data_IF_726092334125
#
_entry.id   IF_726092334125
#
_cell.length_a   1.000
_cell.length_b   1.000
_cell.length_c   1.000
_cell.angle_alpha   90.00
_cell.angle_beta   90.00
_cell.angle_gamma   90.00
#
_symmetry.space_group_name_H-M   'P 1'
#
loop_
_entity.id
_entity.type
_entity.pdbx_description
1 polymer ?
#
# COMPACT_ATOMS: atom_id res chain seq x y z
N UNK A 1 -12.87 15.79 -54.47
CA UNK A 1 -13.80 15.47 -52.79
C UNK A 1 -12.38 16.06 -51.92
N UNK A 2 -13.29 16.92 -51.74
CA UNK A 2 -12.17 17.86 -50.64
C UNK A 2 -11.95 17.18 -49.18
N UNK A 3 -10.95 16.51 -48.91
CA UNK A 3 -10.57 16.26 -47.62
C UNK A 3 -10.23 17.26 -46.40
N UNK A 4 -11.70 17.86 -46.18
CA UNK A 4 -11.75 18.91 -44.82
C UNK A 4 -10.76 18.47 -43.72
N UNK A 5 -9.80 19.07 -43.50
CA UNK A 5 -8.82 19.19 -42.77
C UNK A 5 -9.76 19.77 -41.14
N UNK A 6 -10.26 18.41 -40.80
CA UNK A 6 -10.85 18.86 -39.13
C UNK A 6 -9.33 19.61 -38.65
N UNK A 7 -9.58 21.21 -38.16
CA UNK A 7 -8.85 21.66 -37.34
C UNK A 7 -8.40 20.63 -35.99
N UNK A 8 -7.24 20.36 -35.62
CA UNK A 8 -6.99 19.79 -34.50
C UNK A 8 -7.62 20.79 -32.75
N UNK A 9 -8.87 20.58 -32.53
CA UNK A 9 -9.24 20.78 -31.31
C UNK A 9 -8.25 20.61 -30.55
N UNK A 10 -7.94 22.17 -29.87
CA UNK A 10 -7.03 22.19 -28.84
C UNK A 10 -7.12 21.24 -27.67
N UNK A 11 -6.36 20.60 -27.00
CA UNK A 11 -6.46 19.79 -26.18
C UNK A 11 -6.91 20.29 -24.75
N UNK A 12 -8.11 20.22 -23.99
CA UNK A 12 -8.62 20.95 -23.28
C UNK A 12 -7.85 20.59 -21.90
N UNK A 13 -7.69 22.04 -20.94
CA UNK A 13 -6.47 22.01 -19.85
C UNK A 13 -7.23 22.31 -19.03
N UNK A 14 -6.84 21.34 -18.10
CA UNK A 14 -7.11 21.10 -16.48
C UNK A 14 -6.60 21.47 -15.41
N UNK A 15 -7.36 21.92 -14.56
CA UNK A 15 -6.64 22.23 -13.44
C UNK A 15 -5.78 21.53 -12.58
N UNK A 16 -5.85 20.06 -12.71
CA UNK A 16 -5.38 18.63 -12.34
C UNK A 16 -5.94 17.84 -13.01
N UNK A 17 -4.85 16.63 -13.32
CA UNK A 17 -5.10 15.20 -13.80
C UNK A 17 -4.31 14.44 -12.82
N UNK A 18 -5.58 13.16 -13.26
CA UNK A 18 -5.44 12.20 -11.90
C UNK A 18 -5.12 10.89 -12.26
N UNK A 19 -3.80 10.70 -12.53
CA UNK A 19 -3.15 9.50 -13.92
C UNK A 19 -3.32 7.96 -12.51
N UNK A 20 -4.54 7.35 -13.07
CA UNK A 20 -4.61 5.91 -11.94
C UNK A 20 -5.74 6.05 -11.10
N UNK A 21 -7.25 5.82 -11.07
CA UNK A 21 -8.21 5.92 -10.09
C UNK A 21 -8.26 4.62 -9.28
N UNK A 22 -6.48 4.03 -8.73
CA UNK A 22 -6.74 2.96 -7.62
C UNK A 22 -6.42 3.63 -6.10
N UNK A 23 -6.33 2.93 -5.34
CA UNK A 23 -6.49 3.59 -3.87
C UNK A 23 -5.66 5.26 -3.74
N UNK A 24 -4.81 5.25 -4.44
CA UNK A 24 -4.43 6.91 -4.04
C UNK A 24 -4.91 7.98 -4.97
N UNK A 25 -5.36 7.69 -6.15
CA UNK A 25 -5.71 8.56 -7.15
C UNK A 25 -7.36 8.89 -6.98
N UNK A 26 -7.95 7.83 -6.27
CA UNK A 26 -9.66 8.34 -5.77
C UNK A 26 -9.21 8.95 -4.53
N UNK A 27 -8.39 8.35 -3.11
CA UNK A 27 -8.14 9.10 -2.33
C UNK A 27 -7.82 10.65 -2.40
N UNK A 28 -7.10 11.02 -3.23
CA UNK A 28 -6.72 12.54 -3.45
C UNK A 28 -7.54 13.21 -4.15
N UNK A 29 -8.76 12.79 -4.91
CA UNK A 29 -9.98 13.27 -5.51
C UNK A 29 -11.36 13.26 -4.17
N UNK A 30 -10.98 12.65 -3.78
CA UNK A 30 -11.91 12.82 -2.16
C UNK A 30 -11.71 13.58 -1.91
N UNK A 31 -10.24 13.91 -1.06
CA UNK A 31 -9.94 15.53 -0.49
C UNK A 31 -9.97 16.33 -1.19
N UNK A 32 -9.40 16.56 -2.57
CA UNK A 32 -10.10 17.52 -3.58
C UNK A 32 -11.59 18.02 -3.43
N UNK A 33 -11.96 16.87 -3.81
CA UNK A 33 -14.11 17.69 -3.74
C UNK A 33 -14.56 17.75 -2.34
N UNK A 34 -14.18 17.34 -1.30
CA UNK A 34 -14.11 17.92 -0.03
C UNK A 34 -13.54 19.15 0.27
N UNK A 35 -12.51 19.69 -0.65
CA UNK A 35 -11.88 20.80 0.12
C UNK A 35 -12.62 22.21 -0.49
N UNK A 36 -13.24 23.11 0.54
CA UNK A 36 -14.21 24.07 -0.01
C UNK A 36 -13.11 25.02 -0.48
N UNK A 37 -11.99 24.97 -1.47
CA UNK A 37 -11.29 25.90 -1.90
C UNK A 37 -11.26 25.47 -3.37
N UNK A 38 -11.01 23.94 -3.53
CA UNK A 38 -10.21 23.58 -4.46
C UNK A 38 -11.66 22.65 -5.21
N UNK A 39 -12.56 21.95 -4.53
CA UNK A 39 -13.79 21.08 -5.11
C UNK A 39 -14.31 21.95 -6.32
N UNK A 40 -14.10 23.00 -6.79
CA UNK A 40 -14.24 23.42 -8.49
C UNK A 40 -13.65 23.14 -9.08
N UNK A 41 -12.46 22.66 -9.27
CA UNK A 41 -11.42 22.96 -9.91
C UNK A 41 -11.64 21.12 -11.09
N UNK A 42 -11.25 22.41 -12.28
CA UNK A 42 -11.50 21.12 -13.38
C UNK A 42 -10.34 20.12 -13.26
N UNK A 43 -11.07 18.98 -13.04
CA UNK A 43 -10.21 17.39 -12.76
C UNK A 43 -10.27 16.53 -13.84
N UNK A 44 -9.70 15.93 -14.01
CA UNK A 44 -9.52 14.61 -15.05
C UNK A 44 -9.15 13.61 -14.58
N UNK A 45 -9.99 12.29 -14.40
CA UNK A 45 -9.51 11.34 -13.95
C UNK A 45 -9.12 10.12 -15.16
N UNK A 46 -7.99 9.59 -15.29
CA UNK A 46 -7.65 8.64 -16.57
C UNK A 46 -6.80 7.76 -15.94
N UNK A 47 -8.15 6.15 -16.09
CA UNK A 47 -7.43 4.77 -15.65
C UNK A 47 -7.90 3.97 -16.52
N UNK A 48 -6.63 2.64 -17.40
CA UNK A 48 -7.20 1.76 -18.38
C UNK A 48 -8.42 1.59 -17.88
N UNK A 49 -9.05 0.82 -16.67
CA UNK A 49 -9.68 0.21 -16.34
C UNK A 49 -10.96 1.34 -15.12
N UNK A 50 -12.28 1.67 -15.32
CA UNK A 50 -12.84 2.39 -14.49
C UNK A 50 -13.69 1.38 -14.62
N UNK A 51 -14.06 0.25 -14.69
CA UNK A 51 -14.71 -0.97 -14.15
C UNK A 51 -14.15 -1.47 -12.92
N UNK A 52 -14.01 -1.53 -11.45
CA UNK A 52 -13.30 -1.65 -10.30
C UNK A 52 -13.95 -3.02 -9.57
N UNK A 53 -13.18 -3.99 -9.36
CA UNK A 53 -13.13 -4.88 -8.83
C UNK A 53 -12.71 -5.34 -7.38
N UNK A 54 -12.87 -6.07 -6.40
CA UNK A 54 -12.69 -6.31 -5.13
C UNK A 54 -11.21 -7.09 -5.41
N UNK A 55 -9.90 -5.68 -5.83
CA UNK A 55 -8.89 -6.61 -6.30
C UNK A 55 -7.49 -6.32 -4.95
N UNK A 56 -8.43 -6.12 -3.78
CA UNK A 56 -7.74 -5.85 -2.70
C UNK A 56 -8.48 -5.68 -1.15
N UNK A 57 -8.09 -6.21 -0.46
CA UNK A 57 -8.41 -6.03 1.12
C UNK A 57 -7.51 -4.85 1.99
N UNK A 58 -7.82 -3.56 2.54
CA UNK A 58 -6.80 -2.65 3.43
C UNK A 58 -7.36 -3.32 4.72
N UNK A 59 -6.28 -3.60 5.52
CA UNK A 59 -6.32 -3.96 6.74
C UNK A 59 -5.15 -2.82 7.69
N UNK A 60 -5.53 -1.86 8.81
CA UNK A 60 -4.63 -0.72 9.10
C UNK A 60 -5.74 -0.03 10.54
N UNK A 61 -4.55 0.15 11.52
CA UNK A 61 -4.47 0.34 12.57
C UNK A 61 -4.84 2.14 12.66
N UNK A 62 -6.03 2.34 13.68
CA UNK A 62 -5.92 3.55 14.27
C UNK A 62 -6.97 4.00 15.09
N UNK A 63 -7.10 5.09 15.61
CA UNK A 63 -7.91 5.98 17.54
C UNK A 63 -8.89 6.12 16.56
N UNK A 64 -9.93 5.69 16.84
CA UNK A 64 -11.46 6.47 16.95
C UNK A 64 -11.94 6.52 15.50
N UNK A 65 -12.97 6.86 15.02
CA UNK A 65 -13.17 7.03 13.97
C UNK A 65 -12.77 8.03 13.04
N UNK A 66 -12.84 7.52 11.63
CA UNK A 66 -12.47 8.78 11.21
C UNK A 66 -13.45 8.51 9.43
N UNK A 67 -13.18 9.15 8.17
CA UNK A 67 -13.49 9.62 7.01
C UNK A 67 -14.03 8.30 6.62
N UNK A 68 -13.59 7.23 6.40
CA UNK A 68 -14.19 5.80 6.00
C UNK A 68 -14.56 5.08 6.70
N UNK A 69 -14.71 5.29 8.30
CA UNK A 69 -16.20 4.43 9.13
C UNK A 69 -16.90 3.62 8.15
N UNK A 70 -17.81 4.34 7.70
CA UNK A 70 -18.78 3.68 7.16
C UNK A 70 -17.91 2.63 6.33
N UNK A 71 -16.80 2.34 5.61
CA UNK A 71 -16.81 1.56 4.71
C UNK A 71 -16.17 0.21 5.19
N UNK A 72 -15.88 0.48 7.14
CA UNK A 72 -14.96 -0.72 7.88
C UNK A 72 -15.88 -1.89 7.92
N UNK A 73 -15.75 -2.94 7.51
CA UNK A 73 -17.06 -4.17 7.78
C UNK A 73 -16.72 -4.79 8.74
N UNK A 74 -15.21 -5.04 9.44
CA UNK A 74 -14.69 -5.66 10.50
C UNK A 74 -13.50 -4.50 11.43
N UNK A 75 -13.26 -4.75 12.88
CA UNK A 75 -12.87 -4.53 14.01
C UNK A 75 -12.19 -5.23 14.77
N UNK A 76 -11.04 -5.15 15.08
CA UNK A 76 -10.62 -6.04 15.98
C UNK A 76 -9.88 -5.35 17.03
N UNK A 77 -10.35 -5.51 18.29
CA UNK A 77 -9.73 -5.07 19.72
C UNK A 77 -8.55 -5.68 20.44
N UNK A 78 -7.91 -6.76 19.23
CA UNK A 78 -7.11 -7.50 19.93
C UNK A 78 -6.16 -8.33 18.54
N UNK A 79 -5.04 -8.14 18.43
CA UNK A 79 -4.00 -9.15 18.03
C UNK A 79 -3.10 -10.43 18.59
N UNK A 80 -3.47 -11.44 17.61
CA UNK A 80 -2.34 -12.60 18.16
C UNK A 80 -1.16 -12.50 17.40
N UNK A 81 0.00 -13.11 17.95
CA UNK A 81 1.38 -13.38 17.06
C UNK A 81 1.49 -14.92 17.64
N UNK A 82 1.80 -15.38 16.74
CA UNK A 82 2.40 -16.98 16.59
C UNK A 82 4.06 -17.25 16.21
N UNK A 83 4.85 -18.05 16.50
CA UNK A 83 5.90 -18.44 16.51
C UNK A 83 6.10 -20.17 16.79
N UNK A 84 7.24 -20.30 16.58
CA UNK A 84 7.49 -21.53 17.28
C UNK A 84 7.53 -21.43 18.80
N UNK A 85 7.06 -22.35 19.72
CA UNK A 85 7.18 -21.90 20.95
C UNK A 85 6.61 -20.96 21.69
N UNK A 86 5.48 -19.97 20.71
CA UNK A 86 5.49 -18.79 21.25
C UNK A 86 4.07 -18.42 20.81
N UNK A 87 3.28 -17.70 21.70
CA UNK A 87 1.90 -17.85 21.41
C UNK A 87 1.20 -16.36 22.35
N UNK A 88 0.92 -15.68 21.62
CA UNK A 88 0.87 -13.88 22.68
C UNK A 88 0.08 -13.44 21.86
N UNK A 89 -1.53 -13.13 22.30
CA UNK A 89 -2.45 -12.22 22.32
C UNK A 89 -2.24 -10.86 22.80
N UNK A 90 -2.42 -9.97 22.67
CA UNK A 90 -2.31 -8.16 22.64
C UNK A 90 -3.32 -7.77 22.82
N UNK A 91 -4.41 -6.57 23.38
CA UNK A 91 -4.92 -5.89 23.25
C UNK A 91 -4.27 -4.70 22.35
N UNK A 92 -5.25 -4.21 21.50
CA UNK A 92 -4.84 -3.10 20.29
C UNK A 92 -4.85 -1.78 21.19
N UNK A 93 -5.62 -1.81 22.47
CA UNK A 93 -6.24 0.00 22.94
C UNK A 93 -5.00 0.74 22.87
N UNK A 94 -5.21 2.10 22.61
CA UNK A 94 -6.28 3.06 22.02
C UNK A 94 -6.72 2.67 20.62
N UNK A 95 -5.88 1.82 20.02
CA UNK A 95 -5.86 0.95 18.55
C UNK A 95 -7.13 0.18 18.46
N UNK A 96 -7.99 0.84 17.27
CA UNK A 96 -8.93 -0.15 16.88
C UNK A 96 -8.14 -1.13 15.38
N UNK A 97 -7.71 -2.47 15.37
CA UNK A 97 -7.44 -2.85 13.69
C UNK A 97 -8.48 -2.87 12.96
N UNK A 98 -8.90 -2.77 12.05
CA UNK A 98 -9.91 -2.14 11.21
C UNK A 98 -9.55 -3.15 9.36
N UNK A 99 -10.53 -3.00 8.98
CA UNK A 99 -10.17 -3.85 7.56
C UNK A 99 -11.71 -3.61 6.45
N UNK A 100 -11.04 -2.60 5.46
CA UNK A 100 -12.13 -2.33 4.35
C UNK A 100 -11.62 -3.16 3.32
N UNK A 101 -12.86 -3.26 2.61
CA UNK A 101 -12.61 -3.67 1.20
C UNK A 101 -12.72 -2.99 -0.35
N UNK A 102 -11.24 -3.18 -1.06
CA UNK A 102 -11.34 -1.82 -1.90
C UNK A 102 -12.19 -1.72 -2.92
N UNK A 103 -13.04 -2.15 -3.23
CA UNK A 103 -14.12 -2.13 -3.85
C UNK A 103 -15.38 -1.37 -3.31
N UNK A 104 -15.32 -1.66 -2.06
CA UNK A 104 -16.66 -0.31 -1.32
C UNK A 104 -15.80 1.13 -1.31
N UNK A 105 -14.31 0.98 -1.30
CA UNK A 105 -13.39 2.10 -1.28
C UNK A 105 -14.12 2.91 -2.95
N UNK A 106 -13.65 2.18 -3.37
CA UNK A 106 -13.68 2.46 -4.82
C UNK A 106 -15.27 3.47 -5.41
N UNK A 107 -15.95 2.08 -4.81
CA UNK A 107 -17.48 2.63 -4.98
C UNK A 107 -18.13 3.70 -4.63
N UNK A 108 -17.43 4.69 -2.92
CA UNK A 108 -17.64 5.19 -2.48
C UNK A 108 -17.95 6.52 -3.29
N UNK A 109 -15.85 6.65 -3.39
CA UNK A 109 -15.82 8.00 -4.06
C UNK A 109 -15.63 8.26 -5.42
N UNK A 110 -16.10 7.02 -6.18
CA UNK A 110 -16.77 7.26 -7.60
C UNK A 110 -17.95 7.53 -7.79
N UNK A 111 -18.80 7.35 -7.16
CA UNK A 111 -19.99 7.52 -6.88
C UNK A 111 -19.89 8.91 -6.51
N UNK A 112 -19.75 9.65 -5.41
CA UNK A 112 -19.58 10.93 -5.06
C UNK A 112 -19.48 11.92 -6.11
N UNK A 113 -17.75 11.11 -6.76
CA UNK A 113 -17.40 12.37 -7.88
C UNK A 113 -18.42 12.39 -9.65
N UNK A 114 -18.80 11.17 -9.49
CA UNK A 114 -19.60 11.07 -10.58
C UNK A 114 -20.85 12.43 -10.66
N UNK A 115 -21.45 12.66 -9.43
CA UNK A 115 -22.02 13.54 -9.56
C UNK A 115 -21.67 14.75 -9.72
N UNK A 116 -20.53 15.09 -9.79
CA UNK A 116 -19.52 17.01 -10.16
C UNK A 116 -19.19 16.66 -11.65
N UNK A 117 -20.04 17.81 -12.29
CA UNK A 117 -19.85 18.23 -13.03
C UNK A 117 -18.54 18.99 -13.45
N UNK A 118 -17.59 18.93 -12.99
CA UNK A 118 -15.99 19.53 -13.30
C UNK A 118 -15.44 18.13 -13.27
N UNK A 119 -15.47 16.66 -12.96
CA UNK A 119 -15.07 15.91 -12.77
C UNK A 119 -15.06 15.28 -14.19
N UNK A 120 -14.34 14.97 -14.72
CA UNK A 120 -14.07 14.68 -16.16
C UNK A 120 -13.54 12.91 -15.79
N UNK A 121 -13.91 11.52 -16.51
CA UNK A 121 -13.61 10.67 -16.46
C UNK A 121 -12.98 9.94 -18.06
N UNK A 122 -11.91 9.86 -18.10
CA UNK A 122 -11.41 9.08 -19.66
C UNK A 122 -10.89 7.18 -19.30
N UNK A 123 -11.64 6.40 -19.73
CA UNK A 123 -10.99 5.07 -19.48
C UNK A 123 -10.20 4.74 -20.56
N UNK A 124 -9.15 4.88 -20.63
CA UNK A 124 -7.72 4.52 -21.31
C UNK A 124 -6.54 4.41 -20.50
N UNK A 125 -5.52 3.17 -21.27
CA UNK A 125 -3.83 3.35 -20.89
C UNK A 125 -3.58 3.92 -21.35
N UNK A 126 -2.74 5.01 -20.38
CA UNK A 126 -2.01 6.54 -20.59
C UNK A 126 -0.14 5.76 -21.14
N UNK A 127 -0.53 6.49 -22.34
CA UNK A 127 0.91 6.10 -23.05
C UNK A 127 2.43 7.29 -22.90
N UNK A 128 1.82 8.26 -22.67
CA UNK A 128 3.14 9.09 -21.96
C UNK A 128 2.69 10.53 -21.22
N UNK A 129 3.31 10.85 -20.18
CA UNK A 129 3.22 12.20 -19.55
C UNK A 129 4.55 12.78 -19.60
N UNK A 130 4.20 14.10 -20.13
CA UNK A 130 5.41 14.93 -20.62
C UNK A 130 5.25 16.82 -20.14
N UNK A 131 6.02 17.51 -19.93
CA UNK A 131 6.34 18.16 -19.10
C UNK A 131 6.18 18.98 -20.47
N UNK A 132 5.67 20.39 -20.79
CA UNK A 132 5.67 21.16 -21.66
C UNK A 132 5.60 22.59 -21.51
N UNK A 133 5.62 23.72 -22.53
CA UNK A 133 6.15 25.03 -22.18
C UNK A 133 6.82 25.24 -21.48
N UNK A 134 7.98 23.98 -20.80
CA UNK A 134 9.41 25.08 -19.94
C UNK A 134 9.87 26.45 -19.87
N UNK A 135 9.66 26.75 -20.96
CA UNK A 135 10.46 28.09 -21.00
C UNK A 135 9.62 29.30 -20.34
N UNK A 136 8.08 28.88 -19.90
CA UNK A 136 7.18 29.65 -19.83
C UNK A 136 7.04 29.74 -18.23
N UNK A 137 6.38 31.05 -17.51
CA UNK A 137 6.39 30.81 -16.08
C UNK A 137 5.24 29.93 -15.18
N UNK A 138 4.67 29.42 -16.13
CA UNK A 138 3.66 28.68 -16.12
C UNK A 138 3.62 26.77 -16.95
N UNK A 139 4.71 26.22 -16.34
CA UNK A 139 4.55 24.77 -16.93
C UNK A 139 3.19 24.28 -16.80
N UNK A 140 3.19 23.60 -17.97
CA UNK A 140 1.86 22.81 -18.41
C UNK A 140 2.25 21.34 -18.44
N UNK A 141 1.27 20.31 -18.46
CA UNK A 141 1.84 18.62 -18.68
C UNK A 141 1.02 18.04 -19.90
N UNK A 142 1.27 17.69 -20.41
CA UNK A 142 0.68 17.14 -21.83
C UNK A 142 1.00 15.33 -21.30
N UNK A 143 -0.68 15.08 -21.24
CA UNK A 143 -1.23 13.24 -21.36
C UNK A 143 -1.39 12.94 -22.11
N UNK A 144 -1.16 11.72 -22.85
CA UNK A 144 -1.42 10.88 -23.82
C UNK A 144 -1.58 9.36 -23.87
N UNK A 145 -2.79 9.66 -24.65
CA UNK A 145 -3.67 8.13 -24.60
C UNK A 145 -3.82 7.62 -25.77
N UNK A 146 -4.20 6.73 -26.15
CA UNK A 146 -5.16 6.20 -27.54
C UNK A 146 -6.05 6.26 -27.83
N UNK A 147 -5.80 7.47 -28.79
CA UNK A 147 -7.16 8.44 -29.28
C UNK A 147 -7.68 9.54 -28.30
N UNK A 148 -6.63 10.31 -27.86
CA UNK A 148 -6.72 11.55 -27.35
C UNK A 148 -5.04 12.05 -26.33
N UNK A 149 -5.60 13.08 -26.23
CA UNK A 149 -4.76 14.23 -25.26
C UNK A 149 -5.13 15.01 -24.57
N UNK A 150 -4.57 15.49 -23.15
CA UNK A 150 -5.06 16.73 -22.56
C UNK A 150 -3.98 17.24 -22.05
N UNK A 151 -4.12 18.58 -21.35
CA UNK A 151 -2.94 19.45 -20.56
C UNK A 151 -3.62 19.24 -19.43
N UNK A 152 -2.51 19.71 -18.60
CA UNK A 152 -3.45 20.08 -17.30
C UNK A 152 -2.35 21.31 -16.54
N UNK A 153 -2.37 21.85 -15.65
CA UNK A 153 -1.25 22.79 -15.18
C UNK A 153 -0.68 21.76 -14.14
N UNK A 154 -1.19 20.51 -13.42
CA UNK A 154 -0.67 19.45 -12.29
C UNK A 154 -1.34 18.44 -12.74
N UNK A 155 -0.37 17.39 -12.95
CA UNK A 155 -0.76 15.95 -13.07
C UNK A 155 -0.41 15.11 -11.36
N UNK A 156 -1.03 14.27 -11.51
CA UNK A 156 -0.85 13.02 -10.29
C UNK A 156 -0.87 12.20 -10.51
N UNK A 157 -0.04 11.33 -10.38
CA UNK A 157 0.59 9.97 -11.46
C UNK A 157 0.54 8.56 -10.06
N UNK A 158 -0.52 7.62 -10.15
CA UNK A 158 -0.38 6.51 -9.07
C UNK A 158 0.73 5.34 -10.29
N UNK A 159 0.67 5.68 -11.38
CA UNK A 159 0.92 4.63 -12.63
C UNK A 159 2.37 4.14 -12.38
N UNK A 160 2.26 2.51 -11.58
CA UNK A 160 3.13 1.92 -11.19
C UNK A 160 3.86 1.44 -13.06
N UNK A 161 5.15 1.03 -13.14
CA UNK A 161 5.71 0.62 -14.70
C UNK A 161 5.29 -1.23 -14.33
N UNK A 162 4.74 -1.40 -13.06
CA UNK A 162 3.61 -3.44 -12.98
C UNK A 162 2.90 -2.83 -12.55
N UNK A 163 1.95 -3.72 -12.35
CA UNK A 163 0.64 -4.33 -11.73
C UNK A 163 0.86 -5.08 -10.37
N UNK A 164 0.86 -4.35 -9.59
CA UNK A 164 0.80 -4.64 -8.23
C UNK A 164 0.12 -6.15 -7.74
N UNK A 165 -0.85 -6.73 -8.63
CA UNK A 165 -2.08 -7.42 -8.46
C UNK A 165 -1.78 -8.85 -9.79
N UNK A 166 -0.69 -8.38 -10.31
CA UNK A 166 -0.67 -9.38 -11.45
C UNK A 166 0.66 -9.56 -11.11
N UNK A 167 1.51 -11.07 -10.66
CA UNK A 167 2.77 -11.33 -10.35
C UNK A 167 3.56 -11.92 -11.44
N UNK A 168 2.79 -11.46 -12.91
CA UNK A 168 3.87 -12.18 -13.78
C UNK A 168 4.07 -10.45 -14.27
N UNK A 169 3.63 -9.64 -14.47
CA UNK A 169 4.02 -8.45 -14.59
C UNK A 169 4.76 -7.62 -13.78
N UNK A 170 4.86 -7.94 -12.11
CA UNK A 170 6.17 -7.87 -11.34
C UNK A 170 7.17 -8.51 -11.27
N UNK A 171 7.21 -9.39 -11.80
CA UNK A 171 8.35 -10.93 -12.05
C UNK A 171 9.37 -10.48 -12.93
N UNK A 172 8.54 -9.92 -14.45
CA UNK A 172 9.09 -9.09 -15.58
C UNK A 172 9.65 -7.99 -15.01
N UNK A 173 8.93 -7.04 -14.25
CA UNK A 173 9.83 -5.96 -13.99
C UNK A 173 11.00 -5.85 -13.05
N UNK A 174 10.89 -7.18 -12.23
CA UNK A 174 12.30 -7.51 -10.52
C UNK A 174 13.02 -8.43 -12.24
N UNK A 175 13.06 -8.80 -12.97
CA UNK A 175 14.20 -9.45 -13.99
C UNK A 175 14.58 -7.80 -14.66
N UNK A 176 14.51 -6.53 -14.90
CA UNK A 176 15.09 -5.58 -15.46
C UNK A 176 15.83 -5.10 -14.95
N UNK A 177 15.85 -4.47 -13.56
CA UNK A 177 17.46 -4.32 -12.82
C UNK A 177 17.52 -3.71 -11.75
N UNK A 178 17.91 -4.72 -10.90
CA UNK A 178 18.36 -4.79 -9.08
C UNK A 178 20.10 -4.29 -9.19
N UNK A 179 20.47 -4.32 -10.63
CA UNK A 179 22.01 -3.90 -10.45
C UNK A 179 22.67 -3.02 -10.10
N UNK A 180 21.77 -1.93 -10.87
CA UNK A 180 22.51 -0.30 -10.87
C UNK A 180 22.01 0.40 -9.41
N UNK A 181 21.23 -0.19 -8.10
CA UNK A 181 20.98 0.30 -7.57
C UNK A 181 21.38 -0.60 -6.41
N UNK A 182 22.60 -0.90 -5.14
CA UNK A 182 22.75 -1.19 -4.37
C UNK A 182 22.15 -1.09 -3.12
N UNK A 183 20.53 -0.85 -3.26
CA UNK A 183 20.04 -0.77 -2.00
C UNK A 183 19.04 -1.71 -2.18
N UNK A 184 18.66 -2.38 -0.78
CA UNK A 184 17.92 -3.52 -0.65
C UNK A 184 16.72 -3.74 -1.05
N UNK A 185 16.16 -4.67 -1.51
CA UNK A 185 14.50 -4.74 -2.11
C UNK A 185 14.12 -5.83 -1.79
N UNK A 186 12.97 -5.94 -1.55
CA UNK A 186 12.42 -7.34 -1.26
C UNK A 186 10.72 -6.94 -1.54
N UNK A 187 10.01 -8.18 -1.75
CA UNK A 187 8.74 -8.09 -2.40
C UNK A 187 7.90 -8.13 -1.04
N UNK A 188 6.81 -7.55 -0.40
CA UNK A 188 6.09 -8.28 0.04
C UNK A 188 4.48 -8.77 -0.84
N UNK A 189 4.67 -10.63 -0.98
CA UNK A 189 3.95 -10.85 -1.62
C UNK A 189 3.31 -11.95 -1.14
N UNK A 190 1.92 -11.84 -1.35
CA UNK A 190 0.98 -13.34 -1.10
C UNK A 190 -0.19 -13.12 -2.01
N UNK A 191 -1.08 -14.49 -1.55
CA UNK A 191 -2.33 -14.51 -2.07
C UNK A 191 -3.23 -14.70 -0.76
N UNK A 192 -4.07 -14.66 -0.61
CA UNK A 192 -5.06 -14.03 0.26
C UNK A 192 -6.75 -15.17 -0.18
N UNK A 193 -7.20 -16.01 0.60
CA UNK A 193 -8.73 -16.07 0.29
C UNK A 193 -9.61 -15.86 1.52
N UNK A 194 -10.81 -15.39 0.95
CA UNK A 194 -12.28 -15.22 2.38
C UNK A 194 -12.51 -16.50 2.25
N UNK A 195 -12.60 -16.83 3.24
CA UNK A 195 -13.57 -18.64 3.16
C UNK A 195 -14.65 -18.36 4.21
N UNK A 196 -15.33 -18.83 3.84
CA UNK A 196 -16.56 -19.41 4.41
C UNK A 196 -16.95 -20.98 5.44
N UNK A 197 -16.94 -20.95 6.47
CA UNK A 197 -17.35 -22.49 6.94
C UNK A 197 -18.44 -22.59 7.29
N UNK A 198 -19.64 -23.70 7.04
CA UNK A 198 -20.46 -24.07 7.78
C UNK A 198 -21.14 -24.29 9.02
N UNK A 199 -20.51 -23.78 9.77
CA UNK A 199 -20.22 -23.63 11.58
C UNK A 199 -18.92 -22.72 11.95
N UNK A 200 -19.51 -22.39 13.36
CA UNK A 200 -18.73 -21.16 13.91
C UNK A 200 -17.11 -21.83 14.35
N UNK A 201 -16.09 -21.42 13.29
CA UNK A 201 -14.75 -22.08 13.72
C UNK A 201 -13.93 -20.82 14.42
N UNK A 202 -14.34 -19.72 14.56
CA UNK A 202 -13.26 -18.29 14.71
C UNK A 202 -13.70 -17.49 15.61
N UNK A 203 -12.60 -16.89 16.26
CA UNK A 203 -12.90 -15.90 17.19
C UNK A 203 -13.02 -14.87 16.64
N UNK A 204 -14.25 -14.17 16.39
CA UNK A 204 -14.33 -12.44 16.07
C UNK A 204 -13.87 -11.96 16.16
N UNK A 205 -13.43 -11.64 17.91
CA UNK A 205 -12.67 -10.32 18.66
C UNK A 205 -10.99 -10.13 18.18
N UNK A 206 -10.42 -11.39 17.46
CA UNK A 206 -8.81 -11.49 17.32
C UNK A 206 -8.96 -11.85 15.88
N UNK A 207 -7.39 -10.36 15.61
CA UNK A 207 -6.37 -11.24 14.67
C UNK A 207 -5.46 -11.22 14.44
N UNK A 208 -5.67 -12.82 13.77
CA UNK A 208 -4.17 -13.47 14.03
C UNK A 208 -3.08 -12.97 12.82
N UNK A 209 -2.02 -11.77 13.46
CA UNK A 209 -2.09 -10.85 12.37
C UNK A 209 -0.61 -11.43 12.02
N UNK A 210 0.18 -12.21 12.74
CA UNK A 210 1.44 -12.95 11.93
C UNK A 210 1.42 -14.29 12.74
N UNK A 211 1.09 -15.13 11.97
CA UNK A 211 1.66 -16.97 12.43
C UNK A 211 2.74 -17.10 11.34
N UNK A 212 3.69 -17.21 12.08
CA UNK A 212 5.30 -17.78 11.43
C UNK A 212 5.22 -19.22 11.64
N UNK A 213 4.00 -20.07 12.03
CA UNK A 213 3.76 -21.54 12.04
C UNK A 213 3.99 -22.29 10.34
N UNK A 214 4.33 -21.94 9.17
CA UNK A 214 3.86 -21.71 8.21
C UNK A 214 5.09 -22.16 7.25
N UNK A 215 5.47 -23.03 6.30
CA UNK A 215 6.90 -22.71 5.59
C UNK A 215 7.39 -21.43 5.20
N UNK A 216 8.74 -21.34 5.08
CA UNK A 216 9.13 -19.93 5.27
C UNK A 216 10.21 -19.99 3.79
N UNK A 217 10.17 -20.57 3.18
CA UNK A 217 11.04 -21.05 1.98
C UNK A 217 12.14 -19.90 1.83
N UNK A 218 12.93 -20.13 2.82
CA UNK A 218 14.39 -19.32 2.96
C UNK A 218 13.90 -17.50 3.05
N UNK A 219 12.51 -17.22 3.71
CA UNK A 219 12.29 -15.92 3.60
C UNK A 219 11.93 -15.55 5.19
N UNK A 220 11.01 -14.33 4.68
CA UNK A 220 10.08 -14.39 5.70
C UNK A 220 8.61 -14.43 5.71
N UNK A 221 7.89 -15.31 6.06
CA UNK A 221 6.71 -16.26 5.74
C UNK A 221 5.43 -16.06 6.99
N UNK A 222 4.51 -15.53 6.82
CA UNK A 222 3.60 -15.78 7.95
C UNK A 222 2.45 -15.80 7.42
N UNK A 223 1.45 -16.54 8.14
CA UNK A 223 -0.31 -16.32 7.82
C UNK A 223 -1.46 -15.31 8.61
N UNK A 224 -1.41 -14.62 7.63
CA UNK A 224 -2.97 -13.73 8.30
C UNK A 224 -3.89 -14.86 8.68
N UNK A 225 -4.89 -14.52 9.58
CA UNK A 225 -6.23 -14.87 9.65
C UNK A 225 -7.19 -14.19 10.17
N UNK A 226 -7.97 -13.77 9.71
CA UNK A 226 -8.56 -12.37 9.90
C UNK A 226 -10.17 -12.04 9.59
N UNK A 227 -10.45 -12.87 11.11
CA UNK A 227 -12.21 -13.57 11.36
C UNK A 227 -13.24 -12.10 10.89
N UNK A 228 -13.80 -11.96 10.33
CA UNK A 228 -14.99 -11.14 9.59
C UNK A 228 -16.09 -11.13 10.99
N UNK A 229 -16.39 -12.86 10.90
CA UNK A 229 -17.17 -13.54 11.28
C UNK A 229 -16.69 -14.68 12.44
N UNK A 230 -17.91 -15.35 12.84
CA UNK A 230 -17.28 -16.71 13.48
C UNK A 230 -17.47 -17.84 12.49
N UNK A 231 -17.75 -17.68 11.24
CA UNK A 231 -18.00 -18.21 10.49
C UNK A 231 -16.98 -17.68 8.90
N UNK A 232 -16.69 -16.90 9.01
CA UNK A 232 -15.95 -16.42 7.89
C UNK A 232 -14.62 -15.52 8.18
N UNK A 233 -13.72 -15.95 7.61
CA UNK A 233 -12.48 -15.14 7.77
C UNK A 233 -11.49 -14.67 6.37
N UNK A 234 -10.63 -13.94 6.48
CA UNK A 234 -9.88 -13.86 5.21
C UNK A 234 -8.55 -14.34 5.81
N UNK A 235 -8.33 -15.15 4.91
CA UNK A 235 -6.79 -16.31 5.60
C UNK A 235 -5.90 -16.20 3.78
N UNK A 236 -4.77 -15.20 4.64
CA UNK A 236 -3.80 -14.96 3.48
C UNK A 236 -2.09 -15.24 4.09
N UNK A 237 -1.50 -15.75 3.27
CA UNK A 237 -0.17 -16.23 3.38
C UNK A 237 1.14 -15.15 2.37
N UNK A 238 1.79 -14.74 3.17
CA UNK A 238 2.34 -13.63 3.21
C UNK A 238 3.81 -13.74 3.50
N UNK A 239 4.40 -13.46 2.06
CA UNK A 239 6.30 -13.35 2.09
C UNK A 239 7.01 -12.41 2.12
N UNK A 240 8.05 -12.18 2.60
CA UNK A 240 9.00 -10.74 2.46
C UNK A 240 10.09 -11.51 2.01
N UNK A 241 10.13 -11.30 0.76
CA UNK A 241 11.46 -12.07 -0.20
C UNK A 241 11.93 -11.53 -1.63
N UNK A 242 12.99 -11.75 -1.44
CA UNK A 242 13.34 -11.06 -3.06
C UNK A 242 13.11 -11.74 -4.34
N UNK A 243 12.48 -12.94 -4.32
CA UNK A 243 11.58 -13.65 -4.89
C UNK A 243 10.04 -13.68 -4.86
N UNK A 244 9.49 -13.50 -5.87
CA UNK A 244 8.23 -13.88 -6.08
C UNK A 244 8.01 -15.74 -6.03
N UNK A 245 7.21 -16.26 -5.23
CA UNK A 245 6.80 -17.59 -5.31
C UNK A 245 5.65 -17.93 -6.83
N UNK A 246 6.02 -19.59 -7.05
CA UNK A 246 4.56 -19.56 -7.81
C UNK A 246 3.60 -20.02 -7.24
N UNK A 247 1.86 -19.53 -8.13
CA UNK A 247 1.15 -19.66 -7.36
C UNK A 247 0.68 -20.95 -6.79
N UNK A 248 0.96 -22.17 -7.24
CA UNK A 248 0.56 -23.41 -6.67
C UNK A 248 1.01 -23.65 -4.93
N UNK A 249 2.39 -22.75 -5.04
CA UNK A 249 2.98 -23.14 -3.42
C UNK A 249 2.53 -22.07 -2.22
N UNK A 250 1.49 -20.86 -2.73
CA UNK A 250 0.46 -20.04 -1.93
C UNK A 250 -0.35 -21.07 -1.66
N UNK A 251 -1.80 -21.68 -2.90
CA UNK A 251 -2.86 -22.28 -2.70
C UNK A 251 -1.75 -24.25 -1.86
N UNK A 252 -1.17 -24.42 -2.00
CA UNK A 252 -0.18 -25.56 -1.09
C UNK A 252 -0.32 -24.96 0.26
N UNK A 253 0.12 -23.89 0.37
CA UNK A 253 0.55 -23.23 2.19
C UNK A 253 -0.72 -23.01 2.48
N UNK A 254 -1.96 -22.16 1.81
CA UNK A 254 -3.32 -22.17 2.53
C UNK A 254 -4.14 -23.11 2.56
N UNK A 255 -3.95 -24.36 1.88
CA UNK A 255 -4.59 -25.28 2.09
C UNK A 255 -3.99 -26.23 3.49
N UNK A 256 -2.72 -26.58 3.44
CA UNK A 256 -2.39 -27.21 4.25
C UNK A 256 -2.60 -26.39 5.70
N UNK A 257 -2.81 -24.90 5.51
CA UNK A 257 -2.76 -24.22 6.94
C UNK A 257 -4.08 -24.86 7.49
N UNK A 258 -5.00 -24.58 6.31
CA UNK A 258 -6.87 -24.68 7.04
C UNK A 258 -7.01 -26.05 6.90
N UNK A 259 -6.36 -26.97 6.50
CA UNK A 259 -6.29 -28.43 6.43
C UNK A 259 -6.10 -29.14 8.04
N UNK A 260 -4.83 -27.96 8.42
CA UNK A 260 -4.37 -28.10 10.11
C UNK A 260 -5.03 -27.45 11.48
N UNK A 261 -5.52 -26.23 10.59
CA UNK A 261 -6.09 -26.03 11.65
C UNK A 261 -7.82 -26.15 11.77
N UNK A 262 -8.20 -26.44 11.10
CA UNK A 262 -9.82 -27.15 10.75
C UNK A 262 -9.72 -28.17 10.02
N UNK A 263 -9.18 -29.46 10.73
CA UNK A 263 -9.65 -30.75 9.78
C UNK A 263 -10.69 -31.21 9.55
N UNK A 264 -12.04 -31.08 10.47
CA UNK A 264 -13.38 -31.76 9.98
C UNK A 264 -13.88 -30.49 9.64
N UNK A 265 -13.93 -29.35 8.80
CA UNK A 265 -14.53 -28.59 8.80
C UNK A 265 -14.66 -28.44 7.67
N UNK A 266 -15.84 -27.87 6.67
CA UNK A 266 -16.37 -27.90 5.21
C UNK A 266 -16.15 -26.36 5.23
N UNK A 267 -15.64 -25.57 4.19
CA UNK A 267 -15.79 -24.41 3.70
C UNK A 267 -16.16 -24.34 2.37
N UNK A 268 -16.13 -23.04 1.85
CA UNK A 268 -16.25 -22.71 0.63
C UNK A 268 -15.29 -21.14 0.67
N UNK A 269 -14.35 -21.37 -0.62
CA UNK A 269 -13.70 -19.91 -0.81
C UNK A 269 -14.81 -19.12 -1.92
N UNK A 270 -14.91 -17.99 -1.14
CA UNK A 270 -16.05 -16.95 -1.83
C UNK A 270 -14.69 -15.86 -2.26
N UNK A 271 -13.91 -15.48 -1.93
CA UNK A 271 -12.97 -14.96 -3.05
C UNK A 271 -11.98 -14.91 -2.76
N UNK A 272 -10.53 -14.41 -3.74
CA UNK A 272 -9.07 -14.61 -3.81
C UNK A 272 -8.67 -13.40 -4.22
N UNK A 273 -7.45 -12.90 -3.68
CA UNK A 273 -6.62 -11.73 -3.53
C UNK A 273 -5.03 -12.64 -3.90
N UNK A 274 -5.12 -11.87 -4.92
CA UNK A 274 -3.17 -12.03 -5.18
C UNK A 274 -2.26 -10.31 -5.39
N UNK A 275 -0.86 -10.27 -4.66
CA UNK A 275 -0.16 -9.06 -5.00
C UNK A 275 1.14 -9.25 -4.96
N UNK A 276 1.68 -7.93 -5.08
CA UNK A 276 3.34 -7.74 -4.17
C UNK A 276 3.44 -6.11 -4.46
N UNK A 277 3.83 -5.97 -3.17
CA UNK A 277 4.24 -4.51 -2.42
C UNK A 277 6.10 -4.75 -2.63
N UNK A 278 6.26 -3.57 -2.98
CA UNK A 278 7.36 -3.04 -2.98
C UNK A 278 7.73 -2.89 -1.70
N UNK A 279 8.86 -3.47 -1.06
CA UNK A 279 9.73 -3.22 0.03
C UNK A 279 10.88 -2.52 -0.15
N UNK A 280 10.98 -1.09 -0.34
CA UNK A 280 12.32 -0.57 -0.74
C UNK A 280 12.20 0.65 -0.57
N UNK A 281 13.15 1.76 -0.26
CA UNK A 281 13.41 3.14 -0.68
C UNK A 281 13.99 3.68 -2.04
N UNK A 282 13.72 2.85 -2.84
CA UNK A 282 14.36 3.23 -4.17
C UNK A 282 12.59 3.54 -5.02
N UNK A 283 13.58 5.11 -5.57
CA UNK A 283 12.00 5.90 -6.41
C UNK A 283 11.81 4.56 -7.60
N UNK A 284 10.65 4.68 -8.06
CA UNK A 284 9.92 3.93 -9.44
C UNK A 284 9.87 5.08 -10.73
N UNK A 285 10.37 6.39 -9.60
CA UNK A 285 10.13 7.79 -11.08
C UNK A 285 11.24 8.69 -10.69
N UNK A 286 11.41 9.44 -12.22
CA UNK A 286 12.13 10.37 -12.15
C UNK A 286 11.24 11.74 -11.92
N UNK A 287 10.19 11.44 -11.71
CA UNK A 287 8.99 13.03 -12.43
C UNK A 287 9.32 13.96 -11.32
N UNK A 288 9.62 15.15 -12.32
CA UNK A 288 9.36 16.65 -11.38
C UNK A 288 8.29 17.40 -11.44
N UNK A 289 7.98 18.74 -10.39
CA UNK A 289 7.38 19.18 -10.59
C UNK A 289 6.96 19.99 -11.80
N UNK A 290 5.61 20.10 -12.69
CA UNK A 290 4.41 19.78 -11.98
C UNK A 290 3.77 18.46 -12.37
N UNK A 291 4.89 17.39 -12.20
CA UNK A 291 4.19 16.03 -12.38
C UNK A 291 4.44 15.52 -10.71
N UNK A 292 3.54 14.59 -10.15
CA UNK A 292 3.71 14.35 -8.69
C UNK A 292 3.60 13.22 -8.48
N UNK A 293 4.19 12.21 -8.28
CA UNK A 293 3.90 10.84 -7.88
C UNK A 293 3.08 10.67 -6.27
N UNK A 294 2.36 10.15 -6.25
CA UNK A 294 1.30 9.32 -5.39
C UNK A 294 1.09 8.07 -5.40
N UNK A 295 0.70 7.62 -4.09
CA UNK A 295 0.63 6.28 -3.58
C UNK A 295 1.79 5.53 -3.05
N UNK A 296 1.72 4.24 -3.80
CA UNK A 296 2.94 3.34 -4.29
C UNK A 296 4.38 4.20 -4.87
N UNK A 297 3.96 4.66 -5.82
CA UNK A 297 4.66 5.29 -6.77
C UNK A 297 5.19 6.27 -6.32
N UNK A 298 4.39 7.06 -5.95
CA UNK A 298 4.98 8.34 -4.28
C UNK A 298 5.56 7.48 -3.42
N UNK A 299 5.86 6.45 -3.26
CA UNK A 299 6.35 6.03 -2.07
C UNK A 299 5.42 6.47 -0.45
N UNK A 300 4.10 6.42 -0.91
CA UNK A 300 3.38 6.32 0.51
C UNK A 300 2.68 4.76 0.80
N UNK A 301 4.13 4.35 1.19
CA UNK A 301 3.88 2.87 1.59
C UNK A 301 5.04 2.30 2.40
N UNK A 302 4.85 1.99 3.79
CA UNK A 302 5.71 1.44 4.78
C UNK A 302 7.06 0.47 4.34
N UNK A 303 7.95 1.09 4.10
CA UNK A 303 9.13 0.27 3.00
C UNK A 303 9.19 -1.41 3.55
N UNK A 304 9.35 -0.95 5.18
CA UNK A 304 10.31 -2.29 5.65
C UNK A 304 8.28 -3.30 5.71
N UNK A 305 7.15 -2.99 5.95
CA UNK A 305 6.05 -3.61 6.09
C UNK A 305 5.26 -3.86 4.97
N UNK A 306 5.38 -3.13 3.99
CA UNK A 306 4.00 -2.70 3.39
C UNK A 306 2.83 -2.20 3.34
N UNK A 307 2.33 -1.57 4.54
CA UNK A 307 1.71 -0.83 4.95
C UNK A 307 1.47 0.59 4.27
N UNK A 308 -0.03 0.58 3.57
CA UNK A 308 0.27 1.71 2.36
C UNK A 308 -1.40 2.50 2.87
N UNK A 309 -2.47 1.89 3.61
CA UNK A 309 -3.32 2.55 3.73
C UNK A 309 -3.89 4.05 4.46
N UNK A 310 -3.10 4.13 5.48
CA UNK A 310 -2.94 5.13 5.99
C UNK A 310 -1.56 6.23 5.58
N UNK A 311 -0.90 6.23 4.80
CA UNK A 311 0.17 6.80 3.89
C UNK A 311 -0.43 7.34 3.09
N UNK A 312 -1.33 6.57 2.31
CA UNK A 312 -1.99 7.40 1.21
C UNK A 312 -2.47 8.36 1.97
N UNK A 313 -3.71 8.35 2.64
CA UNK A 313 -4.71 9.18 3.32
C UNK A 313 -3.51 10.16 3.96
N UNK A 314 -2.39 9.83 5.01
CA UNK A 314 -1.88 11.10 5.02
C UNK A 314 -1.34 11.67 3.86
N UNK A 315 -0.15 10.99 3.05
CA UNK A 315 -0.37 11.85 1.45
C UNK A 315 -1.06 12.50 0.58
N UNK A 316 -2.20 12.14 0.51
CA UNK A 316 -3.59 13.14 -0.23
C UNK A 316 -3.79 14.58 0.85
N UNK A 317 -4.04 13.84 1.94
CA UNK A 317 -4.71 15.16 2.73
C UNK A 317 -3.46 16.23 2.90
N UNK A 318 -2.01 15.82 2.95
CA UNK A 318 -0.84 17.03 2.90
C UNK A 318 -0.80 17.54 1.58
N UNK A 319 -1.30 16.95 0.69
CA UNK A 319 -1.08 17.63 -0.50
C UNK A 319 -2.60 18.91 -1.08
N UNK A 320 -3.39 18.24 -1.01
CA UNK A 320 -4.78 18.96 -0.54
C UNK A 320 -4.33 20.37 -0.34
N UNK A 321 -3.67 20.33 1.76
CA UNK A 321 -3.85 21.39 2.77
C UNK A 321 -2.77 22.12 1.71
N UNK A 322 -1.57 22.10 0.86
CA UNK A 322 -0.65 22.39 0.65
C UNK A 322 -1.18 23.31 -0.41
N UNK A 323 -1.79 22.40 -1.60
CA UNK A 323 -2.37 23.31 -2.40
C UNK A 323 -4.08 24.45 -2.34
N UNK A 324 -4.27 24.17 -1.08
CA UNK A 324 -5.12 25.52 -0.61
C UNK A 324 -4.07 26.73 -0.19
N UNK A 325 -3.05 26.31 0.40
CA UNK A 325 -2.05 26.84 0.58
C UNK A 325 -1.34 28.04 -0.65
N UNK A 326 -1.41 27.41 -1.83
CA UNK A 326 -0.22 27.83 -2.85
C UNK A 326 0.98 27.43 -2.48
N UNK A 327 1.19 26.49 -1.46
CA UNK A 327 2.61 26.11 -0.92
C UNK A 327 3.53 25.44 -2.16
N UNK A 328 4.20 25.25 -2.42
CA UNK A 328 5.12 23.98 -2.97
C UNK A 328 4.87 22.43 -2.69
N UNK A 329 4.53 21.60 -3.09
CA UNK A 329 4.43 20.37 -3.10
C UNK A 329 5.27 19.49 -2.50
N UNK A 330 5.12 19.15 -1.62
CA UNK A 330 5.98 17.99 -1.10
C UNK A 330 5.24 15.93 -0.91
N UNK A 331 5.24 15.84 -1.44
CA UNK A 331 4.13 14.47 -1.74
C UNK A 331 5.06 13.52 -0.39
N UNK A 332 6.06 13.37 0.07
CA UNK A 332 7.14 12.67 0.79
C UNK A 332 6.64 12.83 2.59
N UNK A 333 5.59 11.29 2.98
CA UNK A 333 5.04 11.10 4.04
C UNK A 333 6.10 10.83 5.26
N UNK A 334 7.31 10.55 5.50
CA UNK A 334 8.02 9.56 5.69
C UNK A 334 9.00 11.07 6.11
N UNK A 335 8.77 10.48 7.82
CA UNK A 335 10.20 11.38 8.99
C UNK A 335 11.55 10.61 8.33
N UNK A 336 12.42 11.20 8.15
CA UNK A 336 14.00 10.79 8.02
C UNK A 336 14.55 9.67 9.27
N UNK A 337 13.82 9.62 10.20
CA UNK A 337 14.21 8.71 11.25
C UNK A 337 13.57 7.74 11.37
N UNK A 338 12.48 7.69 10.61
CA UNK A 338 11.73 6.17 10.31
C UNK A 338 11.96 5.38 9.03
N UNK A 339 12.58 6.29 8.57
CA UNK A 339 12.82 5.68 7.39
C UNK A 339 14.05 5.31 7.16
N UNK A 340 15.10 5.75 8.26
CA UNK A 340 16.39 5.09 8.98
C UNK A 340 15.74 3.40 9.75
N UNK A 341 15.08 3.75 10.19
CA UNK A 341 14.75 1.99 10.69
C UNK A 341 14.28 0.87 9.62
N UNK A 342 13.39 1.89 8.96
CA UNK A 342 12.73 1.00 7.62
C UNK A 342 14.04 0.01 6.88
N UNK A 343 14.99 1.13 6.41
CA UNK A 343 16.06 0.73 5.78
C UNK A 343 17.24 -0.63 6.46
N UNK A 344 17.04 0.31 7.97
CA UNK A 344 18.24 -0.62 8.84
C UNK A 344 16.98 -2.75 8.85
N UNK A 345 15.92 -2.11 8.54
CA UNK A 345 15.40 -3.89 8.80
C UNK A 345 15.46 -4.57 7.62
N UNK A 346 15.29 -3.13 6.59
CA UNK A 346 15.12 -4.20 5.25
C UNK A 346 17.08 -4.68 5.19
N UNK A 347 17.58 -3.93 5.62
CA UNK A 347 19.23 -4.60 5.88
C UNK A 347 19.18 -5.90 6.18
N UNK A 348 18.72 -6.44 7.26
CA UNK A 348 18.54 -7.14 8.00
C UNK A 348 18.24 -8.54 7.65
N UNK A 349 16.75 -8.40 6.99
CA UNK A 349 16.06 -8.70 6.16
C UNK A 349 16.72 -9.49 4.96
N UNK A 350 17.23 -8.56 3.88
CA UNK A 350 17.43 -8.77 2.35
C UNK A 350 19.22 -9.52 2.80
N UNK A 351 20.17 -9.35 3.29
CA UNK A 351 21.22 -10.09 3.84
C UNK A 351 20.96 -11.17 5.07
N UNK A 352 19.62 -11.82 5.36
CA UNK A 352 19.68 -12.96 6.11
C UNK A 352 20.61 -13.02 7.64
N UNK A 353 20.42 -11.75 8.03
CA UNK A 353 21.47 -11.40 9.52
C UNK A 353 20.61 -12.26 10.29
N UNK A 354 19.51 -12.34 10.34
CA UNK A 354 18.13 -12.54 11.18
C UNK A 354 16.92 -13.11 10.86
N UNK A 355 16.58 -14.22 11.37
CA UNK A 355 15.48 -14.48 10.62
C UNK A 355 14.21 -13.45 10.69
N UNK A 356 13.67 -12.96 9.70
CA UNK A 356 11.85 -12.20 10.79
C UNK A 356 11.06 -12.92 11.23
N UNK A 357 10.77 -13.72 11.35
CA UNK A 357 9.27 -14.54 12.23
C UNK A 357 10.47 -14.18 13.88
N UNK A 358 11.81 -14.38 13.94
CA UNK A 358 12.43 -14.02 15.57
C UNK A 358 12.65 -12.98 15.24
N UNK A 359 12.81 -12.02 14.45
CA UNK A 359 12.54 -10.79 14.86
C UNK A 359 11.25 -10.09 15.43
N UNK A 360 10.01 -10.46 14.56
CA UNK A 360 8.52 -10.06 14.98
C UNK A 360 8.49 -10.61 16.28
N UNK A 361 8.80 -11.87 16.22
CA UNK A 361 8.25 -12.94 17.67
C UNK A 361 9.20 -11.75 19.06
N UNK A 362 10.53 -11.12 18.57
CA UNK A 362 11.05 -10.15 20.23
C UNK A 362 10.40 -8.94 19.67
N UNK A 363 9.94 -8.36 18.60
CA UNK A 363 9.56 -7.61 18.86
C UNK A 363 7.64 -6.88 19.58
N UNK A 364 6.87 -8.63 19.54
CA UNK A 364 5.78 -8.76 20.31
C UNK A 364 5.70 -8.95 21.24
N UNK A 365 7.04 -10.03 21.67
CA UNK A 365 6.87 -10.17 23.15
C UNK A 365 7.28 -9.29 23.95
N UNK A 366 7.70 -8.19 23.81
CA UNK A 366 8.44 -7.32 24.73
C UNK A 366 7.85 -5.64 24.62
N UNK A 367 6.98 -5.95 23.51
CA UNK A 367 6.39 -4.44 23.55
C UNK A 367 4.83 -4.65 23.74
N UNK A 368 4.10 -3.50 24.05
CA UNK A 368 2.52 -3.62 23.83
C UNK A 368 1.86 -3.16 22.23
N UNK A 369 1.05 -3.86 21.92
CA UNK A 369 0.39 -3.39 20.20
C UNK A 369 0.30 -1.84 20.02
N UNK A 370 0.07 -1.20 21.03
CA UNK A 370 0.15 0.13 20.80
C UNK A 370 1.26 0.55 20.47
N UNK A 371 2.35 0.74 21.20
CA UNK A 371 3.77 0.77 21.22
C UNK A 371 4.09 0.44 19.64
N UNK A 372 4.00 -0.98 19.08
CA UNK A 372 4.58 -1.58 18.00
C UNK A 372 3.62 -1.02 16.48
N UNK A 373 2.57 -0.58 16.87
CA UNK A 373 1.73 0.93 16.18
C UNK A 373 1.76 1.85 15.49
N UNK A 374 2.29 2.65 16.91
CA UNK A 374 3.04 3.89 17.05
C UNK A 374 4.00 3.82 15.96
N UNK A 375 4.90 2.92 15.77
CA UNK A 375 6.27 2.81 15.17
C UNK A 375 6.16 2.41 14.08
N UNK A 376 4.87 1.47 13.58
CA UNK A 376 4.85 1.10 12.52
C UNK A 376 3.78 2.06 11.39
N UNK A 377 3.28 2.68 12.32
CA UNK A 377 2.62 4.76 11.72
C UNK A 377 3.16 5.33 11.94
N UNK A 378 5.07 5.36 12.20
CA UNK A 378 5.84 6.31 12.24
C UNK A 378 5.46 7.40 12.95
N UNK A 379 4.60 7.13 13.58
CA UNK A 379 3.80 8.18 15.05
C UNK A 379 4.98 8.07 16.02
N UNK A 380 5.56 6.84 16.33
CA UNK A 380 6.12 6.64 18.11
C UNK A 380 7.00 8.17 18.43
N UNK A 381 7.49 7.86 19.78
CA UNK A 381 8.46 9.09 20.02
C UNK A 381 9.86 8.38 20.50
N UNK A 382 10.64 9.22 20.45
CA UNK A 382 11.78 8.42 21.01
C UNK A 382 11.86 7.75 21.99
N UNK A 383 11.53 7.55 22.74
CA UNK A 383 11.61 6.41 23.96
C UNK A 383 10.30 5.40 23.52
N UNK A 384 9.84 4.86 22.85
CA UNK A 384 8.45 4.05 22.20
C UNK A 384 9.67 3.50 21.35
N UNK A 385 10.34 4.71 20.40
CA UNK A 385 11.75 3.60 19.26
C UNK A 385 12.69 3.05 20.02
N UNK A 386 13.45 3.64 21.38
CA UNK A 386 14.30 2.99 21.97
C UNK A 386 13.86 1.79 22.41
N UNK A 387 12.25 2.00 23.11
CA UNK A 387 12.33 0.30 23.60
C UNK A 387 11.90 -0.61 22.30
N UNK A 388 11.55 -0.32 21.30
CA UNK A 388 11.33 -1.26 20.18
C UNK A 388 12.82 -1.76 19.89
N UNK A 389 13.80 -0.91 20.11
CA UNK A 389 15.41 -1.73 19.31
C UNK A 389 15.76 -2.54 20.68
N UNK A 390 15.37 -2.12 22.09
CA UNK A 390 16.01 -2.66 23.13
C UNK A 390 15.02 -4.22 22.92
N UNK A 391 14.64 -4.96 22.08
CA UNK A 391 13.57 -5.91 22.03
C UNK A 391 14.44 -6.69 20.89
N UNK A 392 14.99 -5.97 20.38
CA UNK A 392 16.34 -6.75 19.31
C UNK A 392 17.90 -6.25 19.53
N UNK A 393 18.65 -7.79 18.85
CA UNK A 393 19.56 -8.30 19.53
C UNK A 393 20.85 -6.83 18.73
N UNK A 394 21.47 -5.87 20.04
CA UNK A 394 22.34 -4.83 19.05
C UNK A 394 23.29 -5.55 18.68
N UNK A 395 23.85 -6.98 18.96
CA UNK A 395 25.08 -7.20 17.54
C UNK A 395 24.98 -7.35 16.36
N UNK A 396 23.36 -7.84 16.10
CA UNK A 396 22.54 -7.53 14.68
C UNK A 396 22.70 -6.21 14.08
N UNK A 397 21.78 -5.70 14.76
CA UNK A 397 21.23 -4.10 14.48
C UNK A 397 22.08 -3.29 14.12
N UNK A 398 22.96 -3.08 15.32
CA UNK A 398 23.77 -1.68 14.74
C UNK A 398 25.15 -1.77 14.11
N UNK A 399 25.56 -2.90 13.64
CA UNK A 399 26.38 -3.21 11.88
C UNK A 399 25.64 -2.42 11.20
N UNK A 400 24.04 -3.18 11.03
CA UNK A 400 23.28 -3.12 9.84
C UNK A 400 23.07 -1.40 10.18
N UNK A 401 22.86 -0.77 11.22
CA UNK A 401 22.76 0.24 11.43
C UNK A 401 24.07 1.26 10.31
N UNK A 402 25.08 1.11 10.60
CA UNK A 402 26.36 1.36 10.64
C UNK A 402 26.51 1.37 8.95
N UNK A 403 26.07 -0.16 8.25
CA UNK A 403 26.12 0.11 7.09
C UNK A 403 25.21 0.59 6.38
N UNK A 404 23.90 1.21 6.93
CA UNK A 404 23.12 2.19 6.01
C UNK A 404 23.73 3.24 6.46
N UNK A 405 24.20 3.91 7.09
CA UNK A 405 24.73 5.34 7.39
C UNK A 405 26.13 5.76 6.03
N UNK A 406 26.64 4.63 5.99
CA UNK A 406 28.07 4.62 5.26
C UNK A 406 27.58 4.42 3.80
N UNK A 407 26.26 3.67 3.44
CA UNK A 407 25.92 4.31 2.16
C UNK A 407 25.23 5.19 1.61
N UNK A 408 24.87 6.19 2.75
CA UNK A 408 24.39 7.15 2.03
C UNK A 408 24.95 8.60 2.22
N UNK A 409 26.29 8.42 2.16
CA UNK A 409 27.76 9.08 2.34
C UNK A 409 28.42 8.78 0.72
#
# INVERSE_FOLDING_TARGET
MSHANATPHAAPIYDYIIAGAGGAGLSLLHYLLASPILSNKQILVIDQSLHKTNDRTWCFWEIGDHEFESLVQHRWDAISIHAESFSKELPTSPFSYKMIQGIDFYNYVMTAAKLKLNVHWVEAAISNITEINVQQPQKEVLIEWEGGSAKAKMVFTSILPFQMNNLASVTKYDSIDRTANKSPFLWQHFKGRIVSFNQPVFNSQVARLMDFNVPQHGATAFMYLLPINEMQALVEYTLFSDQILDIPMYDLALNDYLAKHYPDSVYTIEHEEIGAIPMTHQSFSNFEAPIYTIGALGMAIKASTGYAFQFIQQQCKSIVAQLEHGSVINTNVHNTRHRFYDAVLLHVLFYHKMEGAEIFKRIFAKNDAATVFKFLSNTSNLWEDIQIMRSLPTRIFLPAAIAVLCRRG
#
